data_IF_739893947240
#
_entry.id   IF_739893947240
#
_cell.length_a   1.000
_cell.length_b   1.000
_cell.length_c   1.000
_cell.angle_alpha   90.00
_cell.angle_beta   90.00
_cell.angle_gamma   90.00
#
_symmetry.space_group_name_H-M   'P 1'
#
loop_
_entity.id
_entity.type
_entity.pdbx_description
1 polymer ?
#
# COMPACT_ATOMS: atom_id res chain seq x y z
N UNK A 1 22.29 21.67 5.93
CA UNK A 1 21.97 20.20 5.22
C UNK A 1 21.32 20.34 4.21
N UNK A 2 21.76 19.79 3.33
CA UNK A 2 20.77 19.48 2.24
C UNK A 2 20.12 17.63 1.95
N UNK A 3 19.18 17.58 2.55
CA UNK A 3 18.46 16.64 2.94
C UNK A 3 17.75 15.64 2.09
N UNK A 4 17.39 16.63 0.60
CA UNK A 4 16.83 15.71 -0.37
C UNK A 4 18.03 15.33 -0.95
N UNK A 5 19.09 15.72 -1.13
CA UNK A 5 20.65 15.28 -2.10
C UNK A 5 20.78 14.18 -1.38
N UNK A 6 21.33 14.30 0.12
CA UNK A 6 21.67 13.22 0.70
C UNK A 6 20.70 11.82 0.97
N UNK A 7 19.47 11.75 0.45
CA UNK A 7 18.45 10.53 0.53
C UNK A 7 18.85 10.08 -0.82
N UNK A 8 18.99 10.29 -2.06
CA UNK A 8 19.52 9.90 -2.99
C UNK A 8 20.59 9.47 -3.32
N UNK A 9 21.79 9.62 -2.30
CA UNK A 9 22.94 9.10 -2.64
C UNK A 9 23.10 8.08 -1.59
N UNK A 10 21.96 7.90 -0.45
CA UNK A 10 22.34 6.46 0.26
C UNK A 10 20.86 5.51 0.06
N UNK A 11 20.15 5.66 -0.94
CA UNK A 11 19.62 4.78 -1.43
C UNK A 11 19.79 3.66 -2.53
N UNK A 12 21.07 4.21 -3.17
CA UNK A 12 21.86 3.52 -3.63
C UNK A 12 23.43 2.33 -3.37
N UNK A 13 23.52 2.56 -1.88
CA UNK A 13 24.25 2.32 -0.97
C UNK A 13 24.62 1.16 -0.61
N UNK A 14 25.39 0.72 0.15
CA UNK A 14 25.96 -0.49 0.74
C UNK A 14 24.85 -0.55 2.07
N UNK A 15 25.03 -1.36 3.51
CA UNK A 15 23.79 -1.87 4.62
C UNK A 15 24.93 -0.29 5.97
N UNK A 16 25.80 0.13 5.56
CA UNK A 16 25.74 1.16 6.49
C UNK A 16 25.53 2.78 6.04
N UNK A 17 24.85 2.64 4.21
CA UNK A 17 23.36 4.25 4.10
C UNK A 17 22.33 3.36 4.22
N UNK A 18 21.87 2.34 4.78
CA UNK A 18 20.73 2.15 5.11
C UNK A 18 20.55 2.90 6.83
N UNK A 19 21.80 2.77 7.69
CA UNK A 19 21.80 3.32 8.89
C UNK A 19 21.84 4.72 8.72
N UNK A 20 22.94 5.14 7.99
CA UNK A 20 23.04 6.58 7.91
C UNK A 20 21.63 7.37 7.25
N UNK A 21 21.03 6.62 6.48
CA UNK A 21 19.05 6.81 6.25
C UNK A 21 18.61 7.08 6.93
N UNK A 22 18.20 6.05 7.91
CA UNK A 22 17.56 6.02 9.18
C UNK A 22 18.20 6.81 9.90
N UNK A 23 19.21 7.07 10.17
CA UNK A 23 19.76 8.36 10.88
C UNK A 23 18.99 9.84 10.83
N UNK A 24 19.24 10.44 9.20
CA UNK A 24 19.16 11.41 8.48
C UNK A 24 18.10 11.29 8.41
N UNK A 25 16.96 10.75 8.26
CA UNK A 25 15.46 10.88 8.45
C UNK A 25 15.33 11.23 9.68
N UNK A 26 15.62 10.47 10.86
CA UNK A 26 15.29 11.09 11.81
C UNK A 26 15.31 12.52 12.06
N UNK A 27 16.67 12.78 11.96
CA UNK A 27 17.50 14.14 12.06
C UNK A 27 16.76 15.63 11.50
N UNK A 28 16.19 14.75 10.34
CA UNK A 28 15.43 15.73 9.41
C UNK A 28 13.81 15.66 10.22
N UNK A 29 13.09 14.67 10.45
CA UNK A 29 11.70 14.59 11.38
C UNK A 29 12.15 16.10 12.52
N UNK A 30 12.94 15.75 13.32
CA UNK A 30 13.07 16.55 14.30
C UNK A 30 13.59 18.44 14.35
N UNK A 31 13.62 18.75 12.80
CA UNK A 31 13.64 20.25 11.94
C UNK A 31 12.10 20.81 11.93
N UNK A 32 11.22 19.76 11.77
CA UNK A 32 9.77 20.06 11.51
C UNK A 32 8.61 19.75 12.53
N UNK A 33 8.89 19.82 13.94
CA UNK A 33 8.27 18.95 15.02
C UNK A 33 6.72 19.02 14.87
N UNK A 34 6.06 19.69 14.02
CA UNK A 34 4.77 19.87 13.50
C UNK A 34 4.05 18.58 12.97
N UNK A 35 4.76 18.15 11.93
CA UNK A 35 4.99 17.32 10.93
C UNK A 35 4.67 15.73 11.71
N UNK A 36 3.85 14.77 11.14
CA UNK A 36 4.49 13.57 11.91
C UNK A 36 5.62 12.67 11.36
N UNK A 37 6.50 12.35 12.28
CA UNK A 37 7.70 12.04 12.32
C UNK A 37 7.46 10.86 11.48
N UNK A 38 6.77 9.78 11.62
CA UNK A 38 6.03 8.32 10.28
C UNK A 38 6.14 8.83 9.05
N UNK A 39 5.91 10.60 8.51
CA UNK A 39 6.49 11.01 7.26
C UNK A 39 7.74 10.35 6.50
N UNK A 40 8.70 11.08 7.44
CA UNK A 40 10.03 11.14 7.45
C UNK A 40 10.44 9.36 6.79
N UNK A 41 9.88 8.36 7.98
CA UNK A 41 10.15 7.26 8.18
C UNK A 41 9.59 6.68 6.68
N UNK A 42 8.86 6.81 6.62
CA UNK A 42 7.73 5.94 5.46
C UNK A 42 8.46 6.47 4.28
N UNK A 43 8.97 7.29 3.90
CA UNK A 43 9.59 8.36 2.77
C UNK A 43 10.51 7.17 2.55
N UNK A 44 11.60 7.06 3.47
CA UNK A 44 12.69 6.11 3.10
C UNK A 44 12.18 4.66 3.37
N UNK A 45 11.55 4.41 3.72
CA UNK A 45 11.08 2.42 3.73
C UNK A 45 10.21 2.37 2.75
N UNK A 46 9.63 3.19 1.65
CA UNK A 46 8.95 3.08 0.53
C UNK A 46 9.61 3.33 -0.46
N UNK A 47 11.01 3.91 -0.37
CA UNK A 47 11.60 3.77 -1.79
C UNK A 47 12.63 2.50 -1.59
N UNK A 48 13.07 2.34 -0.56
CA UNK A 48 13.93 1.19 -0.38
C UNK A 48 13.27 -0.24 -0.38
N UNK A 49 11.72 -0.15 0.13
CA UNK A 49 10.86 -1.17 -0.77
C UNK A 49 10.46 -1.19 -2.36
N UNK A 50 10.53 -0.22 -2.79
CA UNK A 50 10.31 0.10 -4.23
C UNK A 50 11.59 -0.60 -4.90
N UNK A 51 12.78 -0.53 -4.21
CA UNK A 51 14.13 -1.55 -5.21
C UNK A 51 14.11 -2.85 -4.60
N UNK A 52 13.13 -2.99 -4.25
CA UNK A 52 13.30 -4.34 -3.71
C UNK A 52 14.07 -5.00 -2.51
N UNK A 53 14.65 -3.78 -1.73
CA UNK A 53 15.69 -4.13 -0.37
C UNK A 53 14.76 -3.80 0.83
N UNK A 54 14.24 -5.32 1.10
CA UNK A 54 13.42 -5.10 2.19
C UNK A 54 14.23 -5.03 3.30
N UNK A 55 15.85 -6.54 3.35
CA UNK A 55 16.76 -5.85 4.26
C UNK A 55 17.13 -4.51 4.74
N UNK A 56 17.38 -4.04 3.82
CA UNK A 56 17.45 -2.64 4.33
C UNK A 56 16.50 -1.70 4.60
N UNK A 57 15.38 -1.60 4.30
CA UNK A 57 14.28 -1.02 4.61
C UNK A 57 13.81 -1.54 6.37
N UNK A 58 14.06 -2.21 6.39
CA UNK A 58 14.48 -3.22 8.03
C UNK A 58 15.48 -2.40 9.04
N UNK A 59 16.73 -2.41 8.32
CA UNK A 59 17.85 -1.48 8.87
C UNK A 59 17.41 -0.36 9.52
N UNK A 60 16.54 0.88 8.24
CA UNK A 60 15.90 2.49 8.78
C UNK A 60 15.62 2.18 9.80
N UNK A 61 14.27 1.38 9.11
CA UNK A 61 13.00 1.59 10.81
C UNK A 61 13.76 1.04 11.51
N UNK A 62 14.57 0.28 12.06
CA UNK A 62 15.01 -0.14 13.48
C UNK A 62 15.99 1.17 13.88
N UNK A 63 16.35 2.09 12.58
CA UNK A 63 17.53 2.86 12.95
C UNK A 63 16.76 4.40 13.45
N UNK A 64 15.59 4.34 12.79
CA UNK A 64 14.83 5.05 13.42
C UNK A 64 13.62 5.02 14.63
N UNK A 65 13.57 4.04 14.76
CA UNK A 65 12.59 4.27 15.78
C UNK A 65 13.34 4.28 16.98
N UNK A 66 14.19 3.30 17.11
CA UNK A 66 15.32 3.05 18.62
C UNK A 66 15.66 4.51 18.96
N UNK A 67 15.26 5.76 17.82
CA UNK A 67 15.52 6.98 18.23
C UNK A 67 14.26 7.60 18.74
N UNK A 68 13.52 7.13 18.82
CA UNK A 68 12.03 7.58 18.95
C UNK A 68 11.92 7.70 20.55
N UNK A 69 11.28 8.96 21.34
CA UNK A 69 11.27 8.77 22.57
C UNK A 69 9.95 8.00 22.86
N UNK A 70 10.43 7.23 24.09
CA UNK A 70 9.17 7.00 24.48
C UNK A 70 7.74 7.12 24.58
N UNK A 71 7.27 8.67 24.24
CA UNK A 71 6.80 9.75 24.66
C UNK A 71 5.36 8.73 23.50
N UNK A 72 5.59 8.85 21.91
CA UNK A 72 5.47 8.58 21.03
C UNK A 72 4.96 6.90 20.72
N UNK A 73 4.89 6.68 21.54
CA UNK A 73 4.56 5.19 22.12
C UNK A 73 3.14 5.30 22.47
N UNK A 74 1.92 4.44 21.98
CA UNK A 74 0.57 4.05 22.30
C UNK A 74 0.44 3.98 23.70
N UNK A 75 -0.18 3.78 24.63
CA UNK A 75 -0.44 3.87 26.11
C UNK A 75 -1.20 1.87 25.87
N UNK A 76 -1.52 1.55 24.90
CA UNK A 76 -2.43 0.69 24.47
C UNK A 76 -1.11 -0.41 23.35
N UNK A 77 0.16 -0.94 24.16
CA UNK A 77 0.83 -1.72 23.97
C UNK A 77 0.23 -3.11 23.89
N UNK A 78 -0.14 -3.77 22.25
CA UNK A 78 -0.33 -5.28 22.59
C UNK A 78 1.02 -6.22 23.26
N UNK A 79 0.20 -6.91 24.20
CA UNK A 79 1.14 -8.50 24.87
C UNK A 79 1.52 -8.97 23.01
N UNK A 80 2.88 -9.56 23.01
CA UNK A 80 3.19 -10.30 21.87
C UNK A 80 2.72 -12.12 22.66
N UNK A 81 1.84 -12.75 21.92
CA UNK A 81 1.74 -13.71 21.80
C UNK A 81 2.60 -14.70 21.86
N UNK A 82 2.99 -15.75 22.58
CA UNK A 82 4.35 -16.63 22.40
C UNK A 82 4.48 -16.97 21.26
N UNK A 83 5.76 -16.63 20.02
CA UNK A 83 6.42 -17.35 19.50
C UNK A 83 5.55 -15.86 18.21
N UNK A 84 5.14 -14.84 18.22
CA UNK A 84 4.55 -13.57 17.34
C UNK A 84 6.19 -12.61 17.82
N UNK A 85 6.43 -11.58 16.54
CA UNK A 85 7.16 -10.99 16.13
C UNK A 85 6.14 -9.73 17.00
N UNK A 86 7.16 -8.77 17.76
CA UNK A 86 6.87 -7.99 18.57
C UNK A 86 6.41 -6.44 18.02
N UNK A 87 5.32 -5.99 18.01
CA UNK A 87 4.94 -5.33 17.42
C UNK A 87 4.24 -3.92 18.32
N UNK A 88 4.94 -2.59 18.20
CA UNK A 88 5.05 -1.68 18.86
C UNK A 88 3.69 -0.78 18.48
N UNK A 89 2.68 -0.33 19.26
CA UNK A 89 1.92 0.53 18.98
C UNK A 89 2.81 1.87 19.41
N UNK A 90 2.24 3.04 18.49
CA UNK A 90 2.74 4.00 17.86
C UNK A 90 0.71 4.97 18.22
N UNK A 91 1.49 6.27 18.45
CA UNK A 91 0.44 7.52 18.46
C UNK A 91 0.42 7.64 16.87
N UNK A 92 1.60 7.69 16.29
CA UNK A 92 1.25 7.87 15.14
C UNK A 92 0.84 7.18 13.91
N UNK A 93 -0.04 7.12 13.27
CA UNK A 93 -0.73 6.20 12.09
C UNK A 93 0.70 6.03 10.91
N UNK A 94 1.39 6.66 11.11
CA UNK A 94 2.37 6.84 9.55
C UNK A 94 3.19 5.56 10.65
N UNK A 95 3.82 5.80 11.64
CA UNK A 95 4.86 4.93 12.01
C UNK A 95 4.33 3.13 12.15
N UNK A 96 3.03 2.91 11.95
CA UNK A 96 1.81 2.24 12.84
C UNK A 96 2.23 1.39 11.34
N UNK A 97 1.82 2.23 10.70
CA UNK A 97 1.74 1.86 8.74
C UNK A 97 2.76 1.08 8.57
N UNK A 98 3.98 2.16 8.88
CA UNK A 98 5.30 1.73 7.88
C UNK A 98 5.64 -0.33 8.78
N UNK A 99 5.65 -0.19 10.30
CA UNK A 99 5.88 -1.39 10.81
C UNK A 99 4.88 -2.37 10.17
N UNK A 100 3.79 -2.42 9.71
CA UNK A 100 2.52 -3.29 9.45
C UNK A 100 3.34 -3.46 7.82
N UNK A 101 3.40 -2.67 6.94
CA UNK A 101 4.00 -2.97 5.87
C UNK A 101 5.23 -3.53 5.89
N UNK A 102 6.33 -3.23 6.04
CA UNK A 102 7.59 -4.38 6.58
C UNK A 102 7.05 -5.75 6.61
N UNK A 103 6.19 -5.78 7.52
CA UNK A 103 5.78 -7.60 7.73
C UNK A 103 4.67 -7.73 6.70
N UNK A 104 3.89 -6.94 6.70
CA UNK A 104 3.25 -7.50 5.17
C UNK A 104 4.21 -7.74 3.67
N UNK A 105 5.09 -7.52 3.72
CA UNK A 105 6.02 -7.79 2.39
C UNK A 105 6.95 -8.94 2.73
N UNK A 106 7.15 -9.32 4.53
CA UNK A 106 8.01 -10.39 4.86
C UNK A 106 6.63 -11.41 4.37
N UNK A 107 5.43 -11.49 4.65
CA UNK A 107 4.58 -12.62 4.44
C UNK A 107 4.29 -12.47 2.81
N UNK A 108 4.15 -11.63 2.32
CA UNK A 108 4.23 -11.40 0.83
C UNK A 108 2.33 -11.77 0.41
N UNK A 109 1.59 -11.70 1.62
CA UNK A 109 -0.20 -11.80 1.66
C UNK A 109 -0.70 -10.43 1.05
N UNK A 110 -1.04 -10.78 -0.23
CA UNK A 110 -1.73 -9.14 -1.55
C UNK A 110 -2.84 -9.10 -0.74
N UNK A 111 -3.73 -9.75 0.15
CA UNK A 111 -5.06 -9.05 1.03
C UNK A 111 -4.59 -8.63 1.95
N UNK A 112 -3.32 -8.39 2.70
CA UNK A 112 -2.65 -8.06 4.14
C UNK A 112 -2.78 -6.15 3.56
N UNK A 113 -1.54 -6.28 2.23
CA UNK A 113 -1.45 -5.18 1.47
C UNK A 113 -2.25 -4.03 1.41
N UNK A 114 -3.82 -4.82 0.50
CA UNK A 114 -4.48 -4.86 0.11
C UNK A 114 -5.45 -3.70 1.09
N UNK A 115 -5.46 -4.46 2.38
CA UNK A 115 -6.02 -4.08 3.86
C UNK A 115 -5.31 -2.57 4.10
N UNK A 116 -4.12 -2.59 4.40
CA UNK A 116 -3.32 -1.82 4.58
C UNK A 116 -3.48 -0.52 3.86
N UNK A 117 -3.41 -0.52 2.44
CA UNK A 117 -3.86 0.35 1.25
C UNK A 117 -5.51 0.90 2.00
N UNK A 118 -6.02 0.54 2.28
CA UNK A 118 -7.57 0.95 2.22
C UNK A 118 -7.46 1.66 3.61
N UNK A 119 -7.19 1.22 4.83
CA UNK A 119 -7.30 1.61 5.94
C UNK A 119 -6.45 2.63 5.78
N UNK A 120 -4.77 3.30 5.64
CA UNK A 120 -4.09 4.27 5.58
C UNK A 120 -4.34 5.25 4.52
N UNK A 121 -5.57 4.95 3.66
CA UNK A 121 -5.57 5.67 2.53
C UNK A 121 -5.35 7.30 2.62
N UNK A 122 -6.25 7.75 3.86
CA UNK A 122 -5.93 9.13 4.04
C UNK A 122 -4.54 9.93 4.54
N UNK A 123 -3.65 8.49 4.97
CA UNK A 123 -2.30 9.04 5.98
C UNK A 123 -1.55 8.84 4.92
N UNK A 124 -1.51 7.80 3.62
CA UNK A 124 -0.57 8.03 2.54
C UNK A 124 -1.11 9.17 1.38
N UNK A 125 -2.33 10.08 1.77
CA UNK A 125 -2.83 10.85 0.74
C UNK A 125 -1.31 12.37 0.89
N UNK A 126 -0.84 12.57 2.03
CA UNK A 126 -0.07 13.66 2.59
C UNK A 126 1.20 13.51 1.60
N UNK A 127 1.84 13.20 1.25
CA UNK A 127 2.48 13.27 0.04
C UNK A 127 2.09 12.51 -1.64
N UNK A 128 2.28 13.11 -2.80
CA UNK A 128 1.91 12.81 -3.74
C UNK A 128 2.99 11.60 -4.03
N UNK A 129 4.38 11.43 -3.76
CA UNK A 129 4.78 10.26 -4.12
C UNK A 129 4.72 8.90 -4.00
N UNK A 130 4.09 8.87 -2.44
CA UNK A 130 3.84 7.93 -1.74
C UNK A 130 2.63 7.02 -2.37
N UNK A 131 1.63 7.61 -2.94
CA UNK A 131 0.75 6.43 -3.73
C UNK A 131 1.71 5.67 -5.25
N UNK A 132 2.35 6.42 -5.69
CA UNK A 132 3.39 5.85 -7.15
C UNK A 132 4.24 4.84 -6.12
N UNK A 133 4.66 4.90 -5.29
CA UNK A 133 5.53 3.68 -4.45
C UNK A 133 5.27 2.72 -3.95
N UNK A 134 3.65 3.07 -3.23
CA UNK A 134 3.21 1.79 -2.71
C UNK A 134 2.70 1.34 -4.11
N UNK A 135 2.17 1.41 -5.16
CA UNK A 135 2.02 1.18 -6.44
C UNK A 135 2.69 -0.13 -6.83
N UNK A 136 4.33 0.42 -6.91
CA UNK A 136 5.30 -0.37 -6.84
C UNK A 136 5.44 -1.41 -6.23
N UNK A 137 5.32 -1.36 -4.99
CA UNK A 137 5.76 -2.48 -3.54
C UNK A 137 4.75 -3.28 -3.86
N UNK A 138 3.21 -2.89 -4.44
CA UNK A 138 2.53 -3.79 -4.44
C UNK A 138 2.52 -5.36 -6.13
N UNK A 139 2.98 -4.45 -6.71
CA UNK A 139 3.67 -5.12 -8.14
C UNK A 139 5.14 -6.15 -7.64
N UNK A 140 5.82 -5.94 -6.93
CA UNK A 140 7.31 -6.39 -6.31
C UNK A 140 6.59 -7.78 -5.40
N UNK A 141 5.95 -7.12 -4.34
CA UNK A 141 5.88 -7.59 -3.39
C UNK A 141 4.93 -8.83 -3.34
N UNK A 142 3.60 -8.59 -4.04
CA UNK A 142 2.69 -8.66 -3.72
C UNK A 142 1.59 -9.89 -4.97
N UNK A 143 2.74 -9.39 -6.20
CA UNK A 143 2.32 -9.82 -7.74
C UNK A 143 0.96 -9.28 -8.09
N UNK A 144 0.49 -7.86 -8.10
CA UNK A 144 -0.35 -6.91 -7.74
C UNK A 144 -0.30 -6.18 -9.42
N UNK A 145 -0.51 -7.35 -10.53
CA UNK A 145 -0.75 -6.19 -11.70
C UNK A 145 -1.81 -5.61 -11.61
N UNK A 146 -0.85 -3.75 -11.59
CA UNK A 146 -2.12 -2.71 -12.31
C UNK A 146 -3.03 -3.59 -13.44
N UNK A 147 -3.90 -2.90 -13.72
CA UNK A 147 -4.75 -2.66 -15.29
C UNK A 147 -4.43 -2.29 -16.07
N UNK A 148 -3.60 -2.94 -17.38
CA UNK A 148 -2.98 -1.84 -18.07
C UNK A 148 -4.12 -1.22 -18.25
N UNK A 149 -3.46 0.34 -18.34
CA UNK A 149 -4.39 1.21 -19.11
C UNK A 149 -4.86 0.76 -20.59
N UNK A 150 -6.00 0.12 -20.84
CA UNK A 150 -6.76 -0.15 -22.51
C UNK A 150 -6.32 1.18 -22.85
N UNK A 151 -5.45 0.57 -24.05
CA UNK A 151 -5.26 1.46 -24.95
C UNK A 151 -5.79 1.94 -25.55
N UNK A 152 -7.02 3.09 -25.42
CA UNK A 152 -8.02 3.08 -25.74
C UNK A 152 -8.38 3.78 -27.34
N UNK A 153 -7.25 4.45 -27.78
CA UNK A 153 -6.85 4.38 -29.43
C UNK A 153 -6.79 3.19 -29.96
N UNK A 154 -7.04 1.65 -29.69
CA UNK A 154 -6.68 0.91 -29.87
C UNK A 154 -7.93 0.36 -29.53
N UNK A 155 -8.73 1.01 -28.95
CA UNK A 155 -10.52 0.35 -28.33
C UNK A 155 -11.10 0.82 -29.35
N UNK A 156 -10.65 2.42 -29.97
CA UNK A 156 -11.38 2.93 -30.80
C UNK A 156 -11.37 2.46 -32.22
N UNK A 157 -9.68 2.51 -32.70
CA UNK A 157 -9.78 1.89 -33.74
C UNK A 157 -10.50 0.21 -33.91
N UNK A 158 -10.80 -0.52 -33.00
CA UNK A 158 -11.03 -1.99 -33.66
C UNK A 158 -12.90 -1.94 -33.04
N UNK A 159 -13.10 -0.58 -32.17
CA UNK A 159 -14.63 -0.36 -32.22
C UNK A 159 -14.93 0.31 -33.81
N UNK A 160 -13.80 1.27 -33.95
CA UNK A 160 -14.59 2.04 -35.48
C UNK A 160 -13.98 0.48 -36.71
N UNK A 161 -13.44 -0.25 -36.52
CA UNK A 161 -13.23 -1.02 -37.82
C UNK A 161 -13.44 -2.59 -38.06
N UNK A 162 -14.04 -2.59 -36.97
CA UNK A 162 -15.35 -4.19 -36.64
C UNK A 162 -16.64 -4.22 -37.39
N UNK A 163 -16.67 -2.59 -37.60
CA UNK A 163 -18.82 -3.09 -38.30
C UNK A 163 -19.10 -3.32 -37.51
N UNK A 164 -20.79 -2.69 -37.98
CA UNK A 164 -22.08 -2.84 -37.01
C UNK A 164 -21.88 -4.79 -37.13
N UNK A 165 -22.23 -5.31 -35.84
CA UNK A 165 -23.32 -6.39 -36.21
C UNK A 165 -24.57 -6.65 -37.08
N UNK A 166 -24.15 -7.62 -37.52
CA UNK A 166 -25.58 -7.40 -38.40
C UNK A 166 -26.36 -7.76 -37.77
N UNK A 167 -27.98 -7.41 -38.77
CA UNK A 167 -29.05 -7.65 -37.37
C UNK A 167 -29.59 -9.18 -37.79
N UNK A 168 -29.31 -9.80 -37.00
CA UNK A 168 -29.87 -11.10 -36.95
C UNK A 168 -31.33 -10.87 -36.73
N UNK A 169 -32.14 -11.65 -37.65
CA UNK A 169 -33.87 -11.66 -37.80
C UNK A 169 -34.44 -12.35 -36.56
N UNK A 170 -35.17 -10.69 -35.96
CA UNK A 170 -36.07 -11.77 -34.99
C UNK A 170 -36.88 -13.42 -35.77
N UNK A 171 -37.58 -14.07 -34.32
CA UNK A 171 -38.80 -15.04 -34.90
C UNK A 171 -39.82 -14.11 -33.59
N UNK A 172 -40.54 -13.97 -34.43
CA UNK A 172 -42.32 -14.17 -34.44
C UNK A 172 -42.74 -14.17 -32.68
N UNK A 173 -43.90 -13.65 -32.69
CA UNK A 173 -44.60 -13.51 -31.19
C UNK A 173 -45.45 -14.85 -31.32
N UNK A 174 -45.62 -15.58 -29.99
CA UNK A 174 -47.08 -16.21 -29.73
C UNK A 174 -46.36 -16.89 -28.38
N UNK A 175 -46.99 -16.33 -26.99
CA UNK A 175 -48.51 -16.41 -26.94
C UNK A 175 -49.08 -17.76 -26.30
N UNK A 176 -49.01 -17.27 -24.78
CA UNK A 176 -49.95 -17.95 -23.85
C UNK A 176 -49.83 -17.41 -22.35
N UNK A 177 -50.65 -16.44 -21.76
CA UNK A 177 -50.80 -16.81 -20.15
C UNK A 177 -51.12 -17.92 -19.64
N UNK A 178 -51.86 -17.59 -18.01
CA UNK A 178 -51.73 -18.48 -17.20
C UNK A 178 -51.00 -19.55 -16.60
N UNK A 179 -51.31 -20.03 -15.11
CA UNK A 179 -51.76 -19.59 -14.22
C UNK A 179 -50.81 -20.00 -12.99
N UNK A 180 -50.88 -19.10 -11.85
CA UNK A 180 -50.36 -19.71 -10.68
C UNK A 180 -51.81 -20.55 -10.01
N UNK A 181 -51.45 -20.93 -9.19
CA UNK A 181 -51.83 -21.16 -7.93
C UNK A 181 -51.27 -21.70 -6.54
N UNK A 182 -50.94 -20.12 -5.60
CA UNK A 182 -51.31 -20.30 -4.58
C UNK A 182 -51.28 -21.45 -3.22
N UNK A 183 -50.60 -20.75 -2.54
CA UNK A 183 -50.01 -21.32 -1.27
C UNK A 183 -50.94 -22.18 -0.41
N UNK A 184 -51.14 -23.26 -0.27
CA UNK A 184 -52.17 -24.09 1.21
C UNK A 184 -51.53 -25.04 2.08
N UNK A 185 -51.83 -24.08 3.44
CA UNK A 185 -51.51 -24.29 4.48
C UNK A 185 -51.40 -26.21 5.09
N UNK A 186 -50.46 -26.55 5.44
CA UNK A 186 -50.87 -27.92 6.57
C UNK A 186 -49.43 -28.22 7.38
N UNK A 187 -50.63 -27.76 8.78
CA UNK A 187 -50.44 -28.46 10.27
C UNK A 187 -48.83 -28.32 10.62
#
# INVERSE_FOLDING_TARGET
KDYSQAEAHFLVGTQESAEALGLVLFEWSELQPKHDKGAYLLRGILQELSMSNLRDANVVYRTFVERLPPIYLSSEQKIPTKGSKTVQTFKSPLLNLTQLLLLACETGNPAMFKLLQGKYKAALSIDENFAPLMTTIGEIFFGIQLPKQANMLADLMSSLFSGPPAPSSRPTLGGTQTQQPAIEEMD
#
